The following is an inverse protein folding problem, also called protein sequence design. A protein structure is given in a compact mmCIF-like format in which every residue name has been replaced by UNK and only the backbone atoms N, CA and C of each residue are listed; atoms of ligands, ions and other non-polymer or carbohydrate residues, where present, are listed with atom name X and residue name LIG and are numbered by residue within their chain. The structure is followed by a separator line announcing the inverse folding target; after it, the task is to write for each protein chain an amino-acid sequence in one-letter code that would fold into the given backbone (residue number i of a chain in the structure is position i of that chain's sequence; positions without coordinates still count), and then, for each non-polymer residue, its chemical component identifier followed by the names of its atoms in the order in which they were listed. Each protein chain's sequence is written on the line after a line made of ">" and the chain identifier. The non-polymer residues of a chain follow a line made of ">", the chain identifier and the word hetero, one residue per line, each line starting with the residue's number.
data_IF_848685291989
#
_entry.id   IF_848685291989
#
_cell.length_a   1.000
_cell.length_b   1.000
_cell.length_c   1.000
_cell.angle_alpha   90.00
_cell.angle_beta   90.00
_cell.angle_gamma   90.00
#
_symmetry.space_group_name_H-M   'P 1'
#
loop_
_entity.id
_entity.type
_entity.pdbx_description
1 polymer ?
#
# COMPACT_ATOMS: atom_id res chain seq x y z
N UNK A 1 47.06 -13.81 -9.00
CA UNK A 1 45.61 -15.05 -8.49
C UNK A 1 45.13 -14.45 -7.22
N UNK A 2 45.75 -13.39 -6.23
CA UNK A 2 44.90 -13.19 -5.21
C UNK A 2 43.35 -12.31 -6.00
N UNK A 3 43.78 -11.09 -6.43
CA UNK A 3 42.42 -10.38 -7.15
C UNK A 3 41.37 -11.40 -7.55
N UNK A 4 42.22 -13.36 -8.10
CA UNK A 4 40.36 -13.65 -8.44
C UNK A 4 39.92 -14.51 -7.07
N UNK A 5 40.78 -14.50 -6.15
CA UNK A 5 40.47 -15.38 -4.92
C UNK A 5 39.98 -14.02 -3.92
N UNK A 6 40.01 -12.98 -4.30
CA UNK A 6 38.99 -11.83 -3.86
C UNK A 6 38.01 -11.85 -4.29
N UNK A 7 37.74 -11.81 -5.64
CA UNK A 7 36.33 -11.23 -6.09
C UNK A 7 35.48 -12.84 -6.21
N UNK A 8 36.35 -13.95 -6.65
CA UNK A 8 35.25 -15.59 -6.27
C UNK A 8 34.89 -15.39 -4.40
N UNK A 9 35.85 -15.19 -3.73
CA UNK A 9 34.92 -15.00 -2.24
C UNK A 9 34.14 -13.61 -1.99
N UNK A 10 34.57 -12.58 -2.57
CA UNK A 10 33.24 -10.92 -1.90
C UNK A 10 31.77 -12.22 -3.76
N UNK A 11 32.21 -12.20 -4.49
CA UNK A 11 31.18 -13.27 -5.01
C UNK A 11 30.13 -14.30 -4.62
N UNK A 12 31.10 -15.01 -3.53
CA UNK A 12 30.58 -16.32 -2.91
C UNK A 12 29.65 -15.46 -2.07
N UNK A 13 29.83 -14.46 -1.42
CA UNK A 13 29.53 -14.04 0.21
C UNK A 13 27.64 -13.04 -0.43
N UNK A 14 28.31 -12.56 -1.79
CA UNK A 14 27.20 -11.77 -2.22
C UNK A 14 25.94 -13.13 -2.94
N UNK A 15 26.26 -14.17 -3.32
CA UNK A 15 25.65 -14.76 -4.26
C UNK A 15 24.55 -15.28 -3.02
N UNK A 16 24.85 -16.13 -1.72
CA UNK A 16 24.51 -16.28 -0.67
C UNK A 16 23.17 -15.90 0.20
N UNK A 17 23.54 -14.59 0.32
CA UNK A 17 22.86 -13.88 1.11
C UNK A 17 21.77 -12.40 0.31
N UNK A 18 22.93 -11.60 0.06
CA UNK A 18 22.41 -10.67 -0.88
C UNK A 18 21.28 -10.89 -1.97
N UNK A 19 21.03 -11.68 -2.70
CA UNK A 19 20.20 -12.71 -3.79
C UNK A 19 18.80 -12.75 -3.17
N UNK A 20 18.48 -13.51 -2.37
CA UNK A 20 17.21 -13.16 -1.83
C UNK A 20 16.18 -12.57 -1.56
N UNK A 21 15.77 -11.79 -2.63
CA UNK A 21 14.59 -10.59 -2.29
C UNK A 21 13.55 -11.29 -0.96
N UNK A 22 13.73 -10.89 -0.02
CA UNK A 22 12.94 -11.10 1.17
C UNK A 22 11.21 -10.03 0.82
N UNK A 23 10.16 -10.74 0.28
CA UNK A 23 8.90 -10.30 0.17
C UNK A 23 8.47 -9.62 1.04
N UNK A 24 8.71 -10.24 2.15
CA UNK A 24 8.07 -9.44 3.42
C UNK A 24 9.07 -7.58 3.50
N UNK A 25 9.99 -7.77 3.11
CA UNK A 25 10.80 -6.39 3.58
C UNK A 25 10.23 -5.09 2.38
N UNK A 26 10.09 -5.80 1.20
CA UNK A 26 9.49 -5.17 0.12
C UNK A 26 8.15 -4.77 0.56
N UNK A 27 7.20 -5.72 0.99
CA UNK A 27 5.77 -5.25 1.01
C UNK A 27 5.90 -4.05 2.67
N UNK A 28 7.02 -4.40 3.82
CA UNK A 28 6.84 -3.30 4.59
C UNK A 28 7.58 -1.86 4.38
N UNK A 29 8.41 -1.58 3.20
CA UNK A 29 8.77 -0.13 2.75
C UNK A 29 7.47 0.08 1.76
N UNK A 30 6.75 -0.84 1.33
CA UNK A 30 5.82 -0.32 0.51
C UNK A 30 4.53 0.89 1.53
N UNK A 31 4.30 -0.61 2.90
CA UNK A 31 3.34 -0.14 3.81
C UNK A 31 3.93 1.10 4.04
N UNK A 32 5.06 1.47 4.72
CA UNK A 32 5.72 3.15 4.95
C UNK A 32 5.10 3.88 3.69
N UNK A 33 5.73 3.46 3.06
CA UNK A 33 5.35 4.49 1.63
C UNK A 33 4.06 5.08 0.87
N UNK A 34 3.31 4.31 1.04
CA UNK A 34 1.81 4.49 0.93
C UNK A 34 1.17 5.33 2.09
N UNK A 35 1.02 4.71 3.45
CA UNK A 35 0.83 5.43 4.37
C UNK A 35 1.23 6.31 4.64
N UNK A 36 2.77 7.51 3.95
CA UNK A 36 2.83 8.64 4.31
C UNK A 36 1.91 9.38 3.11
N UNK A 37 1.92 8.95 1.58
CA UNK A 37 1.56 9.74 0.85
C UNK A 37 -0.42 9.46 1.22
N UNK A 38 -0.85 8.54 1.87
CA UNK A 38 -2.24 9.00 2.38
C UNK A 38 -2.46 9.90 3.64
N UNK A 39 -1.03 9.85 4.29
CA UNK A 39 -1.10 11.13 5.20
C UNK A 39 -1.54 12.27 4.75
N UNK A 40 -0.33 12.38 3.55
CA UNK A 40 -0.10 13.30 2.78
C UNK A 40 -1.33 13.83 1.96
N UNK A 41 -2.55 13.02 1.91
CA UNK A 41 -3.69 13.20 0.98
C UNK A 41 -4.68 13.99 1.87
N UNK A 42 -4.35 13.74 2.90
CA UNK A 42 -5.76 14.55 4.62
C UNK A 42 -5.18 15.89 4.54
N UNK A 43 -6.36 16.78 4.48
CA UNK A 43 -6.06 18.21 4.79
C UNK A 43 -7.50 18.86 5.27
N UNK A 44 -6.73 19.88 5.67
CA UNK A 44 -8.20 20.62 6.45
C UNK A 44 -8.40 21.89 5.43
N UNK A 45 -9.75 21.71 5.43
CA UNK A 45 -10.37 23.63 5.13
C UNK A 45 -10.07 24.93 5.82
N UNK A 46 -8.97 25.54 5.35
CA UNK A 46 -8.99 26.83 5.91
C UNK A 46 -10.38 27.51 6.90
N UNK A 47 -11.33 26.54 6.51
CA UNK A 47 -12.88 27.62 7.51
C UNK A 47 -12.91 26.68 8.11
N UNK A 48 -12.05 25.60 8.45
CA UNK A 48 -12.17 24.70 9.80
C UNK A 48 -13.11 24.20 10.25
N UNK A 49 -14.10 23.75 9.46
CA UNK A 49 -15.66 22.98 8.98
C UNK A 49 -15.43 21.27 9.07
N UNK A 50 -14.40 21.41 8.02
CA UNK A 50 -14.46 20.05 7.26
C UNK A 50 -12.83 19.07 7.17
N UNK A 51 -12.71 18.03 7.02
CA UNK A 51 -11.17 17.31 6.60
C UNK A 51 -11.55 16.82 5.27
N UNK A 52 -10.91 17.79 4.38
CA UNK A 52 -11.28 16.98 2.75
C UNK A 52 -9.82 16.12 2.87
N UNK A 53 -9.95 14.81 1.46
CA UNK A 53 -8.98 13.66 1.11
C UNK A 53 -9.13 12.54 2.28
N UNK A 54 -9.78 12.87 3.26
CA UNK A 54 -10.00 11.24 4.47
C UNK A 54 -10.63 10.01 2.94
N UNK A 55 -11.34 10.33 2.41
CA UNK A 55 -11.92 9.12 1.95
C UNK A 55 -10.62 8.76 0.57
N UNK A 56 -9.98 9.51 0.05
CA UNK A 56 -9.17 9.45 -0.67
C UNK A 56 -8.35 8.59 -0.33
N UNK A 57 -7.77 9.05 0.70
CA UNK A 57 -6.42 8.43 1.29
C UNK A 57 -6.60 6.84 1.89
N UNK A 58 -8.03 6.67 2.06
CA UNK A 58 -8.72 5.49 2.75
C UNK A 58 -8.27 4.27 1.24
N UNK A 59 -8.92 5.11 0.32
CA UNK A 59 -8.65 4.32 -1.45
C UNK A 59 -7.47 4.08 -1.54
N UNK A 60 -6.71 4.97 -1.25
CA UNK A 60 -5.20 4.69 -1.40
C UNK A 60 -4.57 3.37 -1.09
N UNK A 61 -4.71 3.55 0.71
CA UNK A 61 -4.38 2.30 0.98
C UNK A 61 -5.01 0.93 0.85
N UNK A 62 -5.97 1.08 0.27
CA UNK A 62 -6.87 -0.60 -0.12
C UNK A 62 -6.80 -0.96 -1.60
N UNK A 63 -6.52 0.31 -1.88
CA UNK A 63 -5.79 0.23 -3.56
C UNK A 63 -4.54 -0.63 -3.99
N UNK A 64 -3.01 -0.24 -2.87
CA UNK A 64 -2.15 -1.08 -2.35
C UNK A 64 -2.53 -2.03 -1.96
N UNK A 65 -3.14 -1.93 -0.57
CA UNK A 65 -3.06 -3.62 0.20
C UNK A 65 -3.97 -4.72 -0.99
N UNK A 66 -4.96 -4.33 -2.00
CA UNK A 66 -5.47 -4.89 -2.52
C UNK A 66 -4.02 -5.52 -3.97
N UNK A 67 -2.95 -4.56 -4.66
CA UNK A 67 -2.15 -4.74 -5.02
C UNK A 67 -1.33 -5.94 -4.79
N UNK A 68 -0.76 -5.81 -2.85
CA UNK A 68 -0.04 -6.64 -2.46
C UNK A 68 -0.95 -8.12 -2.56
N UNK A 69 -2.01 -8.11 -2.31
CA UNK A 69 -2.75 -8.99 -2.39
C UNK A 69 -2.63 -10.15 -3.50
N UNK A 70 -2.31 -9.32 -4.97
CA UNK A 70 -2.78 -9.60 -6.13
C UNK A 70 -0.81 -10.28 -6.40
N UNK A 71 0.32 -9.52 -5.55
CA UNK A 71 1.56 -9.75 -6.10
C UNK A 71 1.50 -10.76 -5.06
N UNK A 72 1.10 -11.78 -4.19
CA UNK A 72 1.33 -12.79 -3.32
C UNK A 72 0.55 -13.80 -4.21
N UNK A 73 0.03 -13.73 -4.73
CA UNK A 73 -1.00 -14.86 -5.79
C UNK A 73 -2.18 -15.02 -5.31
N UNK A 74 -2.43 -14.04 -4.36
CA UNK A 74 -3.90 -14.53 -3.51
C UNK A 74 -4.90 -13.90 -3.87
N UNK A 75 -5.42 -14.30 -5.45
CA UNK A 75 -6.57 -13.82 -5.71
C UNK A 75 -8.18 -13.63 -5.18
N UNK A 76 -8.26 -14.97 -4.17
CA UNK A 76 -9.76 -14.73 -4.02
C UNK A 76 -9.84 -13.68 -2.96
N UNK A 77 -8.37 -13.59 -1.93
CA UNK A 77 -8.71 -12.33 -0.74
C UNK A 77 -8.64 -11.23 -1.39
N UNK A 78 -8.43 -10.98 -2.55
CA UNK A 78 -7.94 -9.78 -3.21
C UNK A 78 -9.33 -9.27 -3.68
N UNK A 79 -9.91 -10.55 -4.49
CA UNK A 79 -11.74 -9.95 -5.04
C UNK A 79 -12.46 -9.91 -3.33
N UNK A 80 -12.29 -10.68 -2.42
CA UNK A 80 -12.91 -10.23 -1.35
C UNK A 80 -12.85 -8.79 -0.66
N UNK A 81 -11.60 -8.39 -0.45
CA UNK A 81 -11.83 -6.95 0.07
C UNK A 81 -11.48 -6.26 -1.29
N UNK A 82 -11.89 -5.78 -2.42
CA UNK A 82 -12.07 -5.24 -3.07
C UNK A 82 -13.86 -4.99 -3.61
N UNK A 83 -14.43 -6.38 -3.28
CA UNK A 83 -16.20 -5.84 -2.82
C UNK A 83 -16.29 -5.54 -1.74
N UNK A 84 -15.38 -5.95 -0.59
CA UNK A 84 -16.15 -5.35 0.71
C UNK A 84 -15.81 -3.73 0.49
N UNK A 85 -14.83 -3.24 0.10
CA UNK A 85 -14.20 -1.78 -0.45
C UNK A 85 -14.98 -1.03 -0.40
N UNK A 86 -15.57 -1.70 -2.09
CA UNK A 86 -16.72 -1.15 -3.08
C UNK A 86 -18.20 -0.73 -2.08
N UNK A 87 -18.63 -2.47 -1.19
CA UNK A 87 -19.83 -1.80 -1.05
C UNK A 87 -19.45 -1.04 0.55
N UNK A 88 -18.78 -0.83 0.79
CA UNK A 88 -18.40 0.09 2.13
C UNK A 88 -18.48 1.97 1.99
N UNK A 89 -17.97 1.63 0.51
CA UNK A 89 -17.59 3.31 0.04
C UNK A 89 -18.83 3.52 -0.55
N UNK A 90 -19.21 2.75 -1.49
CA UNK A 90 -20.74 3.10 -2.34
C UNK A 90 -21.79 3.23 -0.92
N UNK A 91 -21.81 2.61 -0.07
CA UNK A 91 -22.53 2.77 1.09
C UNK A 91 -22.32 4.45 1.69
N UNK A 92 -21.29 4.70 1.90
CA UNK A 92 -20.87 5.92 2.17
C UNK A 92 -21.60 7.06 1.64
N UNK A 93 -21.17 6.88 0.00
CA UNK A 93 -21.67 7.97 -0.78
C UNK A 93 -23.06 7.51 -0.94
N UNK A 94 -23.53 6.86 -1.12
CA UNK A 94 -25.21 6.47 -1.48
C UNK A 94 -25.70 7.39 0.23
N UNK A 95 -25.28 6.80 1.58
CA UNK A 95 -25.48 7.45 2.71
C UNK A 95 -25.33 9.37 2.77
N UNK A 96 -24.40 9.76 1.79
CA UNK A 96 -23.74 11.35 1.67
C UNK A 96 -24.95 11.68 1.04
N UNK A 97 -25.69 11.18 -0.13
CA UNK A 97 -26.67 11.65 -0.90
C UNK A 97 -28.19 11.43 0.02
N UNK A 98 -28.58 10.57 0.60
CA UNK A 98 -29.36 10.43 1.20
C UNK A 98 -29.18 11.02 2.51
N UNK A 99 -28.20 11.66 2.87
CA UNK A 99 -28.47 12.79 4.40
C UNK A 99 -28.71 14.15 4.25
N UNK A 100 -28.17 14.60 2.99
CA UNK A 100 -28.39 16.03 2.79
C UNK A 100 -28.29 16.91 3.68
N UNK A 101 -27.38 16.96 4.74
CA UNK A 101 -27.20 18.08 5.99
C UNK A 101 -26.38 19.17 5.08
N UNK A 102 -27.36 20.19 5.14
CA UNK A 102 -27.09 21.52 4.13
C UNK A 102 -25.90 22.04 5.41
#
# INVERSE_FOLDING_TARGET
>A
RLGLALIGDAAAHFASGALRADPTRTIEALAVGISFIGAGAIFRDRSGTGMQGLTTAAGLLAAATIGVAIAINRYIVACGITLIGLVVLRTFAYLERRLKLK
#
